data_IF_961076434927
#
_entry.id   IF_961076434927
#
_cell.length_a   1.000
_cell.length_b   1.000
_cell.length_c   1.000
_cell.angle_alpha   90.00
_cell.angle_beta   90.00
_cell.angle_gamma   90.00
#
_symmetry.space_group_name_H-M   'P 1'
#
loop_
_entity.id
_entity.type
_entity.pdbx_description
1 polymer ?
#
# COMPACT_ATOMS: atom_id res chain seq x y z
N UNK A 1 -28.86 9.06 -20.22
CA UNK A 1 -28.76 10.21 -18.84
C UNK A 1 -27.23 10.46 -18.69
N UNK A 2 -26.18 9.64 -18.64
CA UNK A 2 -24.92 9.68 -18.43
C UNK A 2 -23.94 10.63 -19.37
N UNK A 3 -24.54 10.99 -20.56
CA UNK A 3 -23.47 10.97 -21.63
C UNK A 3 -23.03 12.98 -21.28
N UNK A 4 -24.15 13.61 -20.41
CA UNK A 4 -23.68 15.13 -20.52
C UNK A 4 -22.18 15.29 -19.69
N UNK A 5 -21.82 14.47 -18.18
CA UNK A 5 -21.06 14.75 -17.85
C UNK A 5 -19.45 14.58 -18.86
N UNK A 6 -19.38 13.31 -19.90
CA UNK A 6 -18.25 13.34 -20.72
C UNK A 6 -18.48 14.53 -21.22
N UNK A 7 -19.90 14.64 -22.05
CA UNK A 7 -19.81 15.87 -23.26
C UNK A 7 -19.11 17.18 -22.26
N UNK A 8 -19.20 17.58 -20.81
CA UNK A 8 -19.24 18.61 -20.27
C UNK A 8 -17.73 18.58 -20.12
N UNK A 9 -17.04 17.52 -19.98
CA UNK A 9 -15.71 17.30 -19.62
C UNK A 9 -14.81 17.92 -20.95
N UNK A 10 -15.41 17.44 -21.90
CA UNK A 10 -14.72 17.48 -22.77
C UNK A 10 -14.72 19.02 -23.55
N UNK A 11 -15.97 20.21 -23.13
CA UNK A 11 -16.01 21.66 -23.05
C UNK A 11 -15.36 22.07 -21.97
N UNK A 12 -14.48 21.60 -21.03
CA UNK A 12 -14.03 22.15 -19.99
C UNK A 12 -14.85 22.42 -19.43
N UNK A 13 -15.86 22.46 -18.89
CA UNK A 13 -17.30 22.73 -17.79
C UNK A 13 -17.28 22.24 -17.16
N UNK A 14 -17.22 22.38 -16.00
CA UNK A 14 -16.91 21.56 -14.05
C UNK A 14 -18.81 21.14 -14.47
N UNK A 15 -18.81 20.32 -14.55
CA UNK A 15 -20.35 19.94 -14.34
C UNK A 15 -21.04 19.83 -12.93
N UNK A 16 -20.35 19.27 -11.68
CA UNK A 16 -20.41 19.41 -10.38
C UNK A 16 -20.69 20.91 -10.15
N UNK A 17 -20.58 22.05 -10.83
CA UNK A 17 -20.41 23.48 -10.41
C UNK A 17 -21.78 24.23 -10.86
N UNK A 18 -22.18 23.77 -12.19
CA UNK A 18 -22.94 24.40 -12.91
C UNK A 18 -24.46 23.42 -12.69
N UNK A 19 -24.12 22.32 -12.98
CA UNK A 19 -25.67 21.21 -12.56
C UNK A 19 -25.98 21.27 -11.25
N UNK A 20 -26.97 21.33 -10.51
CA UNK A 20 -27.41 21.07 -9.59
C UNK A 20 -27.68 19.76 -9.42
N UNK A 21 -28.40 18.94 -10.20
CA UNK A 21 -28.49 17.62 -10.05
C UNK A 21 -27.34 16.62 -9.94
N UNK A 22 -25.88 16.89 -10.50
CA UNK A 22 -24.93 16.35 -10.61
C UNK A 22 -24.43 15.69 -9.20
N UNK A 23 -25.04 16.29 -7.97
CA UNK A 23 -24.55 15.52 -6.72
C UNK A 23 -25.36 14.70 -6.60
N UNK A 24 -26.54 14.61 -6.84
CA UNK A 24 -27.90 13.61 -6.68
C UNK A 24 -27.44 12.01 -7.51
N UNK A 25 -27.06 12.59 -9.01
CA UNK A 25 -26.73 11.57 -9.49
C UNK A 25 -25.48 10.40 -8.72
N UNK A 26 -24.19 11.21 -8.16
CA UNK A 26 -23.27 10.42 -7.38
C UNK A 26 -23.29 9.82 -6.05
N UNK A 27 -24.22 10.65 -5.57
CA UNK A 27 -24.97 10.23 -4.37
C UNK A 27 -26.03 8.98 -4.76
N UNK A 28 -26.47 8.67 -5.71
CA UNK A 28 -27.00 7.05 -6.32
C UNK A 28 -26.07 6.88 -7.02
N UNK A 29 -25.00 6.28 -7.45
CA UNK A 29 -24.24 5.87 -7.66
C UNK A 29 -23.67 5.00 -6.28
N UNK A 30 -23.05 5.95 -5.04
CA UNK A 30 -23.14 5.62 -3.62
C UNK A 30 -23.51 4.36 -3.20
N UNK A 31 -25.31 4.88 -3.13
CA UNK A 31 -26.19 4.01 -3.12
C UNK A 31 -26.29 2.68 -3.38
N UNK A 32 -26.13 2.72 -5.05
CA UNK A 32 -26.19 1.20 -6.03
C UNK A 32 -24.65 0.86 -5.60
N UNK A 33 -24.11 1.09 -4.60
CA UNK A 33 -22.42 0.45 -4.51
C UNK A 33 -21.63 0.59 -5.73
N UNK A 34 -21.73 1.36 -6.28
CA UNK A 34 -20.80 1.79 -7.59
C UNK A 34 -20.31 2.81 -7.23
N UNK A 35 -19.10 2.26 -6.12
CA UNK A 35 -18.23 3.51 -5.79
C UNK A 35 -16.74 3.88 -6.47
N UNK A 36 -16.47 3.17 -7.85
CA UNK A 36 -15.47 3.09 -8.63
C UNK A 36 -15.63 4.25 -9.42
N UNK A 37 -16.93 3.99 -10.47
CA UNK A 37 -16.96 4.41 -11.13
C UNK A 37 -17.76 5.92 -10.78
N UNK A 38 -18.13 6.08 -9.41
CA UNK A 38 -18.34 7.55 -9.00
C UNK A 38 -17.35 8.04 -8.88
N UNK A 39 -16.03 7.36 -8.10
CA UNK A 39 -14.95 8.42 -7.95
C UNK A 39 -14.35 8.67 -9.46
N UNK A 40 -14.51 7.67 -10.58
CA UNK A 40 -13.94 8.29 -11.91
C UNK A 40 -14.48 9.26 -12.58
N UNK A 41 -15.92 9.57 -12.07
CA UNK A 41 -16.60 10.60 -12.08
C UNK A 41 -16.09 11.79 -11.61
N UNK A 42 -15.84 11.92 -10.46
CA UNK A 42 -15.68 13.22 -9.56
C UNK A 42 -13.66 13.53 -9.49
N UNK A 43 -12.64 12.32 -10.03
CA UNK A 43 -11.43 12.27 -10.04
C UNK A 43 -11.07 13.22 -11.63
N UNK A 44 -11.95 13.24 -12.37
CA UNK A 44 -11.45 14.23 -13.96
C UNK A 44 -11.55 15.75 -13.47
N UNK A 45 -12.29 15.98 -12.65
CA UNK A 45 -12.84 16.66 -12.19
C UNK A 45 -12.01 17.52 -10.25
N UNK A 46 -11.33 16.48 -9.79
CA UNK A 46 -10.57 17.07 -8.35
C UNK A 46 -10.67 18.32 -8.07
N UNK A 47 -9.59 19.01 -8.73
CA UNK A 47 -8.94 20.70 -9.04
C UNK A 47 -9.98 21.45 -8.68
N UNK A 48 -10.93 21.37 -9.19
CA UNK A 48 -12.15 22.14 -9.35
C UNK A 48 -13.92 21.58 -8.51
N UNK A 49 -13.67 20.31 -7.63
CA UNK A 49 -14.24 20.22 -7.36
C UNK A 49 -15.05 21.20 -5.65
N UNK A 50 -16.32 21.55 -5.86
CA UNK A 50 -17.01 22.13 -4.52
C UNK A 50 -16.58 21.37 -3.64
N UNK A 51 -16.73 22.09 -2.32
CA UNK A 51 -16.45 21.72 -1.23
C UNK A 51 -17.77 20.72 -0.53
N UNK A 52 -19.07 20.88 -1.29
CA UNK A 52 -20.02 20.24 -1.02
C UNK A 52 -20.02 18.93 -1.38
N UNK A 53 -19.10 18.33 -1.73
CA UNK A 53 -18.72 17.04 -2.27
C UNK A 53 -17.59 16.27 -0.84
N UNK A 54 -17.34 17.31 -0.35
CA UNK A 54 -16.39 16.63 1.21
C UNK A 54 -16.70 15.52 1.39
N UNK A 55 -18.01 15.53 1.82
CA UNK A 55 -18.45 14.31 2.55
C UNK A 55 -18.61 13.05 1.50
N UNK A 56 -19.14 12.85 0.52
CA UNK A 56 -19.12 12.07 -0.97
C UNK A 56 -17.85 11.42 -0.67
N UNK A 57 -16.69 12.32 -1.19
CA UNK A 57 -15.38 11.92 -1.26
C UNK A 57 -14.95 11.41 -0.32
N UNK A 58 -15.06 11.56 1.18
CA UNK A 58 -14.62 10.72 2.61
C UNK A 58 -15.30 9.18 2.27
N UNK A 59 -16.70 9.00 1.73
CA UNK A 59 -17.52 7.80 1.52
C UNK A 59 -16.61 7.16 0.71
N UNK A 60 -16.38 7.51 -0.45
CA UNK A 60 -15.52 6.95 -1.21
C UNK A 60 -14.10 6.46 -0.87
N UNK A 61 -13.71 7.46 -0.01
CA UNK A 61 -12.44 6.55 0.40
C UNK A 61 -12.40 5.88 1.45
N UNK A 62 -13.55 5.85 2.24
CA UNK A 62 -13.96 4.65 3.22
C UNK A 62 -13.96 3.23 2.04
N UNK A 63 -14.79 3.36 0.65
CA UNK A 63 -15.25 1.73 0.58
C UNK A 63 -14.31 1.35 -0.96
N UNK A 64 -13.72 2.20 -1.43
CA UNK A 64 -12.81 1.84 -2.39
C UNK A 64 -11.61 1.20 -2.29
N UNK A 65 -11.59 0.05 -3.13
CA UNK A 65 -10.14 -1.10 -2.78
C UNK A 65 -8.63 0.06 -3.00
N UNK A 66 -7.93 -0.99 -1.99
CA UNK A 66 -6.49 -0.36 -2.17
C UNK A 66 -5.93 -0.21 -3.55
N UNK A 67 -6.53 -1.28 -4.43
CA UNK A 67 -5.98 -1.23 -6.17
C UNK A 67 -6.28 -0.15 -6.74
N UNK A 68 -7.63 0.12 -6.46
CA UNK A 68 -8.28 1.51 -7.51
C UNK A 68 -7.54 2.46 -7.24
N UNK A 69 -7.69 2.43 -6.12
CA UNK A 69 -7.12 3.72 -5.13
C UNK A 69 -5.55 4.22 -5.52
N UNK A 70 -4.42 2.66 -5.75
CA UNK A 70 -3.34 2.74 -6.08
C UNK A 70 -3.56 3.40 -7.77
N UNK A 71 -3.76 2.96 -8.55
CA UNK A 71 -3.93 3.05 -10.43
C UNK A 71 -3.96 4.61 -10.56
N UNK A 72 -5.27 5.23 -9.18
CA UNK A 72 -5.66 6.66 -9.40
C UNK A 72 -4.57 7.51 -8.34
N UNK A 73 -3.49 7.37 -7.73
CA UNK A 73 -2.95 7.86 -6.82
C UNK A 73 -2.42 9.05 -6.35
N UNK A 74 -2.20 10.22 -7.81
CA UNK A 74 -2.14 11.00 -7.52
C UNK A 74 -2.95 11.92 -7.51
N UNK A 75 -4.38 11.48 -7.98
CA UNK A 75 -5.81 12.40 -7.85
C UNK A 75 -6.00 12.04 -6.41
N UNK A 76 -5.85 10.96 -5.68
CA UNK A 76 -6.23 11.02 -4.38
C UNK A 76 -5.30 11.36 -3.78
N UNK A 77 -4.10 11.10 -3.71
CA UNK A 77 -2.74 12.85 -2.83
C UNK A 77 -3.52 13.82 -2.78
N UNK A 78 -4.09 14.19 -4.45
CA UNK A 78 -4.59 15.89 -4.65
C UNK A 78 -5.95 15.92 -3.99
N UNK A 79 -6.85 14.59 -3.37
CA UNK A 79 -7.75 14.61 -2.97
C UNK A 79 -7.54 14.73 -1.46
N UNK A 80 -6.77 14.01 -0.72
CA UNK A 80 -6.02 14.30 0.59
C UNK A 80 -5.37 15.68 0.90
N UNK A 81 -5.03 16.23 0.30
CA UNK A 81 -4.36 17.63 -0.12
C UNK A 81 -5.89 18.89 0.86
N UNK A 82 -6.76 18.41 0.14
CA UNK A 82 -7.89 19.24 0.29
C UNK A 82 -9.19 19.18 1.50
N UNK A 83 -9.34 17.51 1.42
CA UNK A 83 -10.00 16.80 2.79
C UNK A 83 -8.86 17.04 4.13
N UNK A 84 -8.54 17.68 4.43
CA UNK A 84 -7.55 17.68 5.94
C UNK A 84 -8.66 16.60 6.90
N UNK A 85 -8.22 15.65 7.01
CA UNK A 85 -8.21 14.48 7.66
C UNK A 85 -7.82 14.46 8.81
N UNK A 86 -8.57 15.26 10.11
CA UNK A 86 -8.41 15.44 11.14
C UNK A 86 -8.40 13.93 12.17
N UNK A 87 -8.76 12.82 11.54
CA UNK A 87 -8.86 11.42 12.04
C UNK A 87 -7.75 10.77 11.69
N UNK A 88 -6.66 10.59 12.50
CA UNK A 88 -5.65 9.61 12.59
C UNK A 88 -6.22 8.27 12.74
N UNK A 89 -7.81 7.50 12.31
CA UNK A 89 -8.06 6.70 11.97
C UNK A 89 -7.42 5.96 11.55
N UNK A 90 -7.38 4.36 13.06
CA UNK A 90 -7.00 3.16 12.26
C UNK A 90 -7.48 2.48 10.87
N UNK A 91 -8.13 3.13 10.48
CA UNK A 91 -8.49 2.83 8.95
C UNK A 91 -7.77 3.37 7.97
N UNK A 92 -7.27 4.72 8.12
CA UNK A 92 -6.53 5.29 7.16
C UNK A 92 -5.04 4.50 7.31
N UNK A 93 -4.50 4.12 7.78
CA UNK A 93 -3.26 3.70 8.43
C UNK A 93 -3.26 2.02 7.93
N UNK A 94 -4.12 1.51 7.76
CA UNK A 94 -4.67 0.20 7.51
C UNK A 94 -4.97 0.46 5.70
N UNK A 95 -5.24 0.97 5.20
CA UNK A 95 -5.30 1.61 3.85
C UNK A 95 -4.14 2.00 3.32
N UNK A 96 -3.12 2.58 3.76
CA UNK A 96 -1.77 3.15 3.39
C UNK A 96 -0.84 1.75 3.57
N UNK A 97 -1.47 1.20 4.42
CA UNK A 97 -0.45 -0.39 4.48
C UNK A 97 -0.69 -0.94 3.31
N UNK A 98 -2.30 -1.35 2.73
CA UNK A 98 -2.84 -2.49 1.89
C UNK A 98 -2.36 -1.15 0.51
N UNK A 99 -2.13 -0.15 0.43
CA UNK A 99 -1.80 0.57 -0.71
C UNK A 99 -0.12 0.22 -0.91
N UNK A 100 0.71 0.28 0.38
CA UNK A 100 2.36 0.20 0.39
C UNK A 100 2.49 -1.33 -0.20
N UNK A 101 1.74 -1.99 0.51
CA UNK A 101 1.50 -3.62 0.30
C UNK A 101 1.68 -3.77 -1.84
N UNK A 102 0.54 -3.23 -2.59
CA UNK A 102 0.29 -3.10 -3.90
C UNK A 102 1.24 -2.38 -4.34
N UNK A 103 1.85 -1.14 -4.14
CA UNK A 103 3.06 -0.69 -4.55
C UNK A 103 4.33 -1.16 -4.52
N UNK A 104 4.62 -2.01 -3.70
CA UNK A 104 6.01 -2.85 -3.61
C UNK A 104 5.90 -4.31 -4.21
N UNK A 105 4.69 -4.50 -4.83
CA UNK A 105 4.52 -5.41 -5.95
C UNK A 105 5.18 -5.06 -7.46
N UNK A 106 5.07 -3.83 -7.66
CA UNK A 106 5.03 -3.34 -8.53
C UNK A 106 6.25 -2.75 -8.99
N UNK A 107 6.62 -2.10 -7.91
CA UNK A 107 7.45 -0.68 -7.99
C UNK A 107 9.02 -1.33 -6.77
N UNK A 108 10.04 -1.13 -6.56
CA UNK A 108 11.16 -0.77 -5.79
C UNK A 108 11.16 0.34 -4.68
N UNK A 109 11.53 -0.36 -3.45
CA UNK A 109 10.93 0.64 -2.47
C UNK A 109 11.54 1.79 -2.47
N UNK A 110 12.49 2.31 -3.47
CA UNK A 110 12.54 3.49 -3.85
C UNK A 110 11.69 4.64 -4.32
N UNK A 111 11.07 4.41 -5.48
CA UNK A 111 9.73 4.56 -6.00
C UNK A 111 8.50 4.23 -5.13
N UNK A 112 8.42 3.58 -4.32
CA UNK A 112 7.47 3.68 -3.77
C UNK A 112 7.39 4.61 -2.47
N UNK A 113 8.52 4.87 -1.82
CA UNK A 113 8.72 5.89 -0.78
C UNK A 113 8.61 7.17 -1.66
N UNK A 114 9.28 7.43 -2.99
CA UNK A 114 8.80 8.82 -3.11
C UNK A 114 7.05 8.78 -3.61
N UNK A 115 6.51 7.79 -4.18
CA UNK A 115 4.99 7.82 -4.43
C UNK A 115 4.43 8.03 -2.83
N UNK A 116 4.53 7.81 -1.93
CA UNK A 116 4.49 7.74 -0.59
C UNK A 116 4.68 9.22 0.08
N UNK A 117 5.79 9.87 -0.54
CA UNK A 117 5.98 10.79 0.52
C UNK A 117 5.00 12.34 0.59
N UNK A 118 4.56 12.85 -0.26
CA UNK A 118 2.94 13.27 -0.76
C UNK A 118 1.76 12.88 1.12
N UNK A 119 1.61 11.83 0.84
CA UNK A 119 0.94 11.33 1.80
C UNK A 119 1.68 11.41 3.78
N UNK A 120 2.79 11.70 3.40
CA UNK A 120 3.99 11.56 4.58
C UNK A 120 3.51 13.18 5.45
N UNK A 121 3.25 14.46 4.48
CA UNK A 121 3.42 15.38 4.81
C UNK A 121 1.90 16.00 5.19
N UNK A 122 1.16 15.14 5.09
CA UNK A 122 -0.92 14.86 5.45
C UNK A 122 -0.73 14.00 6.78
N UNK A 123 -0.05 13.38 6.78
CA UNK A 123 -0.23 12.55 7.65
C UNK A 123 1.61 11.82 8.53
N UNK A 124 2.21 12.93 9.06
CA UNK A 124 3.62 12.28 9.33
C UNK A 124 3.92 11.65 10.78
N UNK A 125 3.34 11.24 11.23
CA UNK A 125 3.17 10.12 12.33
C UNK A 125 2.61 8.52 11.82
N UNK A 126 2.72 8.56 10.20
CA UNK A 126 2.15 7.05 10.13
C UNK A 126 2.92 5.75 10.60
N UNK A 127 2.92 5.23 11.02
CA UNK A 127 3.85 4.05 11.19
C UNK A 127 4.15 3.26 10.13
N UNK A 128 3.56 3.22 9.14
CA UNK A 128 3.27 2.73 7.90
C UNK A 128 4.72 3.27 6.93
N UNK A 129 4.17 4.93 7.04
CA UNK A 129 5.39 5.70 6.26
C UNK A 129 6.90 5.43 7.30
N UNK A 130 6.62 5.55 8.42
CA UNK A 130 8.33 5.13 9.55
C UNK A 130 8.71 4.22 8.93
N UNK A 131 8.06 2.77 9.03
CA UNK A 131 8.53 1.67 8.42
C UNK A 131 9.30 1.27 6.76
N UNK A 132 8.68 2.31 5.98
CA UNK A 132 9.26 2.64 4.67
C UNK A 132 10.57 3.21 4.80
N UNK A 133 10.77 4.68 5.54
CA UNK A 133 11.89 5.54 5.71
C UNK A 133 13.11 4.47 6.48
N UNK A 134 11.98 3.57 7.54
CA UNK A 134 13.46 2.83 8.10
C UNK A 134 13.95 1.73 7.23
N UNK A 135 13.14 1.23 6.09
CA UNK A 135 13.16 0.04 5.13
C UNK A 135 14.73 0.79 4.18
N UNK A 136 14.40 2.16 3.77
CA UNK A 136 15.09 2.90 2.72
C UNK A 136 16.76 2.91 3.68
N UNK A 137 16.98 3.36 4.77
CA UNK A 137 18.34 3.63 5.48
C UNK A 137 19.29 2.13 5.63
N UNK A 138 18.00 1.25 5.38
CA UNK A 138 18.46 -0.23 5.73
C UNK A 138 19.24 -0.90 4.30
N UNK A 139 18.54 -0.35 3.20
CA UNK A 139 19.25 -0.84 1.96
C UNK A 139 20.68 -0.58 2.19
N UNK A 140 20.97 0.69 2.54
CA UNK A 140 22.44 0.89 2.64
C UNK A 140 23.59 0.36 3.69
N UNK A 141 22.86 -0.68 4.74
CA UNK A 141 23.55 -1.04 5.41
C UNK A 141 23.73 -2.99 5.21
N UNK A 142 24.54 -3.36 4.96
CA UNK A 142 24.37 -4.88 4.66
C UNK A 142 24.76 -5.63 6.01
N UNK A 143 24.94 -5.36 7.04
CA UNK A 143 25.12 -6.00 8.33
C UNK A 143 23.22 -6.07 9.09
N UNK A 144 22.39 -5.26 8.22
CA UNK A 144 21.19 -5.42 9.20
C UNK A 144 19.96 -6.38 7.84
N UNK A 145 20.62 -6.98 6.94
CA UNK A 145 19.40 -7.95 6.01
C UNK A 145 18.31 -8.37 6.99
N UNK A 146 18.79 -8.56 7.93
CA UNK A 146 17.72 -9.60 8.84
C UNK A 146 16.83 -8.51 9.30
N UNK A 147 17.04 -7.22 9.51
CA UNK A 147 15.63 -6.13 10.15
C UNK A 147 14.76 -5.83 8.52
N UNK A 148 15.34 -5.54 7.65
CA UNK A 148 15.51 -5.34 6.17
C UNK A 148 14.20 -6.54 6.03
N UNK A 149 14.71 -7.82 5.92
CA UNK A 149 13.88 -9.01 5.82
C UNK A 149 12.31 -9.15 6.44
N UNK A 150 12.18 -8.93 7.97
CA UNK A 150 11.49 -8.94 8.51
C UNK A 150 10.20 -7.73 8.35
N UNK A 151 10.55 -6.17 7.61
CA UNK A 151 10.29 -5.79 7.48
C UNK A 151 9.14 -5.61 5.67
N UNK A 152 9.87 -6.49 4.73
CA UNK A 152 9.70 -6.94 3.73
C UNK A 152 8.35 -7.79 3.87
N UNK A 153 8.54 -9.02 4.86
CA UNK A 153 7.71 -10.04 5.05
C UNK A 153 6.64 -9.46 5.74
N UNK A 154 6.78 -8.26 6.46
CA UNK A 154 5.54 -7.44 7.60
C UNK A 154 4.56 -6.79 6.21
N UNK A 155 5.17 -6.17 4.76
CA UNK A 155 4.71 -5.59 3.67
C UNK A 155 4.22 -6.94 3.19
N UNK A 156 4.10 -8.20 3.18
CA UNK A 156 4.06 -9.40 2.20
C UNK A 156 4.54 -9.69 0.95
N UNK A 157 5.76 -8.87 1.00
CA UNK A 157 6.99 -9.22 -0.08
C UNK A 157 8.29 -10.13 0.56
N UNK A 158 7.24 -11.67 0.13
CA UNK A 158 8.11 -12.57 0.63
C UNK A 158 9.28 -12.69 0.21
N UNK A 159 9.34 -12.54 -1.69
CA UNK A 159 10.69 -13.24 -2.21
C UNK A 159 11.56 -11.79 -1.78
N UNK A 160 11.36 -10.76 -1.74
CA UNK A 160 12.25 -9.91 -0.96
C UNK A 160 12.60 -10.45 0.16
N UNK A 161 11.85 -10.94 1.11
CA UNK A 161 12.37 -10.97 2.32
C UNK A 161 13.01 -12.11 2.07
N UNK A 162 12.78 -13.62 1.53
CA UNK A 162 13.53 -14.18 1.18
C UNK A 162 15.00 -14.27 1.24
N UNK A 163 15.50 -13.22 -0.11
CA UNK A 163 16.46 -12.65 -0.35
C UNK A 163 17.05 -12.27 0.81
N UNK A 164 16.70 -11.19 1.41
CA UNK A 164 17.53 -10.87 2.23
C UNK A 164 17.62 -11.97 3.07
N UNK A 165 17.11 -12.99 3.89
CA UNK A 165 17.50 -13.78 4.71
C UNK A 165 18.38 -14.92 4.39
N UNK A 166 18.35 -14.99 3.00
CA UNK A 166 19.55 -15.71 2.37
C UNK A 166 20.68 -15.25 2.55
N UNK A 167 20.86 -14.08 2.39
CA UNK A 167 22.25 -13.01 2.95
C UNK A 167 22.38 -12.93 4.06
N UNK A 168 21.77 -13.08 5.21
CA UNK A 168 22.20 -13.36 6.18
C UNK A 168 22.33 -14.80 6.92
N UNK A 169 21.47 -16.25 6.63
CA UNK A 169 22.28 -17.22 6.43
C UNK A 169 23.58 -17.62 5.75
N UNK A 170 24.15 -16.71 4.39
CA UNK A 170 25.17 -17.01 4.13
C UNK A 170 26.70 -16.57 4.91
N UNK A 171 26.37 -14.97 5.37
CA UNK A 171 26.79 -14.64 6.23
C UNK A 171 27.12 -15.31 7.71
N UNK A 172 25.99 -15.85 8.29
CA UNK A 172 25.84 -16.81 9.49
C UNK A 172 25.36 -17.57 8.79
N UNK A 173 26.05 -19.18 8.81
CA UNK A 173 26.06 -20.52 8.16
C UNK A 173 25.59 -20.88 9.36
N UNK A 174 26.29 -20.84 10.62
CA UNK A 174 25.45 -21.35 11.91
C UNK A 174 24.09 -20.79 13.20
N UNK A 175 23.71 -19.47 12.17
CA UNK A 175 22.74 -19.35 13.09
C UNK A 175 21.12 -19.72 12.18
N UNK A 176 20.53 -20.68 13.03
CA UNK A 176 19.04 -21.43 12.45
C UNK A 176 18.33 -20.01 12.33
N UNK A 177 18.04 -18.90 12.70
CA UNK A 177 17.37 -18.03 12.69
C UNK A 177 17.17 -17.60 10.86
N UNK A 178 17.71 -17.22 10.34
CA UNK A 178 17.70 -16.93 8.71
C UNK A 178 16.76 -17.80 8.16
N UNK A 179 17.19 -19.49 8.19
CA UNK A 179 16.79 -20.36 7.65
C UNK A 179 15.36 -20.78 8.47
N UNK A 180 15.36 -20.29 9.70
CA UNK A 180 13.65 -20.51 10.06
C UNK A 180 12.72 -19.48 9.32
N UNK A 181 12.97 -18.54 8.69
CA UNK A 181 12.18 -17.25 8.44
C UNK A 181 12.44 -17.88 6.92
N UNK A 182 12.95 -17.81 6.01
CA UNK A 182 13.22 -18.40 4.92
C UNK A 182 12.31 -19.69 4.56
N UNK A 183 12.15 -20.45 5.84
CA UNK A 183 11.08 -21.42 5.96
C UNK A 183 9.45 -20.84 5.92
N UNK A 184 9.29 -20.42 6.54
CA UNK A 184 7.82 -19.48 6.98
C UNK A 184 7.80 -18.73 5.37
N UNK A 185 8.63 -18.04 5.62
CA UNK A 185 7.89 -17.39 3.39
C UNK A 185 7.82 -18.40 2.62
N UNK A 186 8.40 -19.56 2.25
CA UNK A 186 7.92 -20.25 1.45
C UNK A 186 6.48 -20.84 1.82
N UNK A 187 6.73 -21.11 3.24
CA UNK A 187 5.04 -21.43 3.52
C UNK A 187 4.11 -20.44 3.43
N UNK A 188 4.25 -18.82 3.45
CA UNK A 188 3.01 -18.01 3.20
C UNK A 188 3.04 -18.10 1.54
N UNK A 189 3.92 -18.05 0.81
CA UNK A 189 3.91 -17.97 -0.26
C UNK A 189 3.36 -19.82 -1.06
N UNK A 190 2.93 -20.87 0.09
CA UNK A 190 2.43 -22.56 -0.70
C UNK A 190 3.61 -23.08 -1.58
N UNK A 191 4.53 -22.50 -1.53
CA UNK A 191 5.48 -23.50 -1.92
C UNK A 191 6.06 -24.51 -0.67
N UNK A 192 5.16 -25.48 -0.03
CA UNK A 192 5.38 -26.51 0.78
C UNK A 192 6.61 -27.75 0.81
N UNK A 193 7.12 -27.66 -0.20
CA UNK A 193 8.62 -28.79 -0.94
C UNK A 193 9.58 -27.70 -0.06
N UNK A 194 9.70 -26.24 -0.54
CA UNK A 194 11.02 -25.77 -0.46
C UNK A 194 10.78 -24.98 0.91
N UNK A 195 9.79 -24.76 1.61
CA UNK A 195 9.49 -25.14 3.37
C UNK A 195 9.67 -26.22 4.12
N UNK A 196 9.57 -27.00 3.36
CA UNK A 196 10.05 -28.60 4.26
C UNK A 196 11.51 -28.72 4.08
N UNK A 197 12.15 -28.30 2.84
CA UNK A 197 13.31 -28.18 3.00
C UNK A 197 14.06 -27.42 3.40
N UNK A 198 14.13 -26.43 3.74
CA UNK A 198 14.75 -25.24 4.59
C UNK A 198 14.35 -25.40 6.21
N UNK A 199 13.41 -26.32 6.49
CA UNK A 199 13.20 -26.67 7.87
C UNK A 199 13.55 -27.96 8.03
N UNK A 200 14.15 -28.66 7.45
CA UNK A 200 15.33 -29.94 7.81
C UNK A 200 16.60 -28.98 7.81
N UNK A 201 16.70 -28.33 6.81
CA UNK A 201 18.57 -27.46 7.26
C UNK A 201 18.16 -26.71 8.95
N UNK A 202 17.21 -26.15 9.01
CA UNK A 202 17.05 -25.40 10.32
C UNK A 202 17.19 -26.62 11.68
N UNK A 203 16.82 -27.97 11.53
CA UNK A 203 16.85 -29.03 12.47
C UNK A 203 17.89 -29.48 12.45
N UNK A 204 19.10 -29.44 11.28
CA UNK A 204 20.32 -29.88 11.19
C UNK A 204 21.05 -29.07 12.02
N UNK A 205 20.70 -26.99 11.96
CA UNK A 205 21.84 -26.02 12.57
C UNK A 205 21.73 -26.47 13.91
N UNK A 206 20.06 -26.73 14.42
CA UNK A 206 19.69 -26.40 15.94
C UNK A 206 20.74 -27.84 16.69
N UNK A 207 20.50 -28.78 15.67
CA UNK A 207 20.69 -30.28 16.46
C UNK A 207 22.60 -30.44 16.60
N UNK A 208 23.04 -29.46 15.67
CA UNK A 208 24.66 -29.35 15.42
C UNK A 208 24.75 -28.15 17.05
N UNK A 209 24.53 -26.97 16.78
CA UNK A 209 24.75 -26.16 18.16
C UNK A 209 24.30 -26.68 19.36
N UNK A 210 23.32 -28.14 19.66
CA UNK A 210 22.96 -28.44 20.90
C UNK A 210 24.10 -29.62 21.34
N UNK A 211 25.39 -29.76 20.40
CA UNK A 211 26.63 -30.60 20.57
C UNK A 211 27.35 -30.47 20.85
N UNK A 212 27.77 -29.00 21.29
CA UNK A 212 29.00 -28.15 21.84
C UNK A 212 29.36 -28.06 22.72
#
# INVERSE_FOLDING_TARGET
MKEWIFILGEVNINPYRVLPEAKSIIEKMIQEDNYETAALFLLNFIHDLPTSYDAILNSLWGNLNAGFVGSHLDDFIFMFQQLVPEDHSKLLEQKIFQLAVILLEEHDLKEVHEKLLPIQKIHPYSAVIRKMNNMLALLEDPDQMMELGDYYAEFKQFDKAIDCFFWEMELQPQDPNPVQKISRMYQHKGMVKEAATYQKVYEQIKSNQGIG
#
